data_IF_612799204592
#
_entry.id   IF_612799204592
#
_cell.length_a   1.000
_cell.length_b   1.000
_cell.length_c   1.000
_cell.angle_alpha   90.00
_cell.angle_beta   90.00
_cell.angle_gamma   90.00
#
_symmetry.space_group_name_H-M   'P 1'
#
loop_
_entity.id
_entity.type
_entity.pdbx_description
1 polymer ?
#
# COMPACT_ATOMS: atom_id res chain seq x y z
N UNK A 1 41.10 14.61 -1.75
CA UNK A 1 40.10 14.83 -0.86
C UNK A 1 38.61 14.18 -1.33
N UNK A 2 38.45 13.02 -1.60
CA UNK A 2 36.75 12.43 -2.43
C UNK A 2 36.09 12.85 -1.35
N UNK A 3 35.14 13.96 -1.75
CA UNK A 3 33.86 13.90 -1.22
C UNK A 3 32.97 12.91 -0.78
N UNK A 4 31.96 13.76 0.06
CA UNK A 4 30.66 12.54 0.39
C UNK A 4 30.21 11.81 -1.04
N UNK A 5 30.12 12.87 -1.77
CA UNK A 5 29.33 12.92 -2.99
C UNK A 5 29.64 11.34 -4.41
N UNK A 6 30.80 11.84 -3.94
CA UNK A 6 31.61 10.71 -4.98
C UNK A 6 31.68 9.39 -4.43
N UNK A 7 32.06 9.21 -3.48
CA UNK A 7 31.52 7.97 -2.54
C UNK A 7 30.27 7.11 -2.62
N UNK A 8 28.89 8.24 -2.53
CA UNK A 8 27.39 7.98 -2.89
C UNK A 8 27.39 7.41 -4.10
N UNK A 9 27.80 8.14 -5.43
CA UNK A 9 28.14 7.67 -6.80
C UNK A 9 28.91 6.14 -7.43
N UNK A 10 29.99 6.08 -6.23
CA UNK A 10 30.56 4.94 -6.17
C UNK A 10 29.75 3.63 -6.24
N UNK A 11 29.00 3.57 -4.88
CA UNK A 11 28.35 3.10 -4.03
C UNK A 11 27.18 2.72 -5.01
N UNK A 12 26.42 3.42 -5.36
CA UNK A 12 24.95 3.47 -5.57
C UNK A 12 24.86 3.68 -7.41
N UNK A 13 25.51 4.23 -7.68
CA UNK A 13 25.90 4.85 -9.30
C UNK A 13 24.90 6.02 -9.24
N UNK A 14 24.59 6.50 -8.41
CA UNK A 14 23.33 8.10 -8.08
C UNK A 14 24.31 9.18 -7.21
N UNK A 15 23.78 10.13 -7.34
CA UNK A 15 24.13 11.11 -6.27
C UNK A 15 22.76 11.67 -5.82
N UNK A 16 21.58 11.17 -6.46
CA UNK A 16 20.40 11.39 -5.98
C UNK A 16 20.20 10.84 -4.12
N UNK A 17 19.49 11.59 -3.57
CA UNK A 17 19.23 11.15 -2.18
C UNK A 17 18.88 9.74 -2.31
N UNK A 18 18.74 8.89 -1.20
CA UNK A 18 18.22 7.75 -1.09
C UNK A 18 16.83 7.85 -0.28
N UNK A 19 16.00 7.05 -0.01
CA UNK A 19 14.93 6.96 0.39
C UNK A 19 15.37 6.38 1.75
N UNK A 20 15.00 7.82 3.45
CA UNK A 20 15.14 7.37 4.12
C UNK A 20 14.25 5.67 5.00
N UNK A 21 15.38 4.68 6.10
CA UNK A 21 14.56 4.23 6.39
C UNK A 21 14.01 4.97 7.16
N UNK A 22 12.31 4.59 6.86
CA UNK A 22 11.38 5.39 7.85
C UNK A 22 11.00 4.26 9.07
N UNK A 23 10.43 4.74 9.87
CA UNK A 23 9.85 3.58 10.89
C UNK A 23 9.61 2.50 10.46
N UNK A 24 9.96 1.71 10.69
CA UNK A 24 9.08 0.00 10.11
C UNK A 24 7.82 -0.37 10.73
N UNK A 25 6.79 -0.06 9.96
CA UNK A 25 5.30 -0.50 10.70
C UNK A 25 5.31 -1.68 11.20
N UNK A 26 5.49 -2.49 12.33
CA UNK A 26 5.27 -3.68 12.42
C UNK A 26 4.06 -4.03 12.61
N UNK A 27 2.97 -3.37 11.94
CA UNK A 27 1.23 -3.74 12.10
C UNK A 27 0.75 -4.11 11.00
N UNK A 28 1.79 -4.06 9.36
CA UNK A 28 1.21 -4.46 8.33
C UNK A 28 2.06 -5.85 7.93
N UNK A 29 1.73 -6.98 9.04
CA UNK A 29 2.29 -8.48 8.29
C UNK A 29 1.58 -9.07 6.90
N UNK A 30 2.68 -9.23 6.20
CA UNK A 30 2.50 -9.55 5.18
C UNK A 30 0.96 -10.68 4.58
N UNK A 31 0.60 -11.24 5.68
CA UNK A 31 -0.22 -12.33 6.24
C UNK A 31 -1.94 -11.59 5.95
N UNK A 32 -1.97 -10.02 6.77
CA UNK A 32 -2.39 -9.20 6.85
C UNK A 32 -2.80 -8.01 5.30
N UNK A 33 -2.15 -8.54 4.86
CA UNK A 33 -1.76 -7.81 3.44
C UNK A 33 -2.58 -8.62 1.72
N UNK A 34 -2.02 -10.04 2.28
CA UNK A 34 -2.79 -10.87 1.81
C UNK A 34 -4.56 -11.55 2.00
N UNK A 35 -4.75 -11.72 3.28
CA UNK A 35 -6.14 -11.43 3.52
C UNK A 35 -6.50 -10.55 3.05
N UNK A 36 -6.93 -9.10 3.23
CA UNK A 36 -7.24 -7.78 2.33
C UNK A 36 -7.24 -7.85 0.71
N UNK A 37 -6.33 -8.25 0.18
CA UNK A 37 -5.97 -8.27 -1.26
C UNK A 37 -7.15 -9.18 -1.56
N UNK A 38 -7.37 -10.37 -1.15
CA UNK A 38 -8.13 -11.72 -1.39
C UNK A 38 -9.57 -11.37 -1.07
N UNK A 39 -9.77 -10.73 -0.14
CA UNK A 39 -11.22 -10.24 0.35
C UNK A 39 -11.88 -9.33 -1.23
N UNK A 40 -10.70 -8.50 -1.47
CA UNK A 40 -11.59 -7.41 -2.17
C UNK A 40 -11.39 -7.82 -3.88
N UNK A 41 -10.42 -8.99 -4.14
CA UNK A 41 -10.45 -9.58 -5.23
C UNK A 41 -11.74 -10.72 -5.49
N UNK A 42 -12.25 -11.27 -4.36
CA UNK A 42 -13.60 -11.74 -4.27
C UNK A 42 -14.78 -10.81 -4.56
N UNK A 43 -14.96 -9.49 -3.48
CA UNK A 43 -16.01 -8.90 -4.04
C UNK A 43 -15.59 -7.22 -3.77
N UNK A 44 -15.24 -7.30 -5.01
CA UNK A 44 -14.26 -5.40 -4.95
C UNK A 44 -15.50 -4.20 -4.67
N UNK A 45 -16.71 -4.85 -4.67
CA UNK A 45 -17.96 -3.70 -4.22
C UNK A 45 -18.15 -3.54 -2.97
N UNK A 46 -16.95 -4.74 -1.83
CA UNK A 46 -17.30 -4.49 -0.54
C UNK A 46 -17.26 -3.04 0.00
N UNK A 47 -17.96 -2.70 1.05
CA UNK A 47 -17.62 -1.81 1.95
C UNK A 47 -16.52 -1.94 2.61
N UNK A 48 -15.59 -1.17 2.91
CA UNK A 48 -14.78 -1.03 4.28
C UNK A 48 -14.46 -1.37 5.28
N UNK A 49 -16.20 -0.79 6.00
CA UNK A 49 -16.64 -1.08 7.24
C UNK A 49 -17.05 -2.66 7.39
N UNK A 50 -17.57 -3.41 6.21
CA UNK A 50 -17.70 -4.86 5.93
C UNK A 50 -16.44 -5.97 5.89
N UNK A 51 -15.86 -5.13 5.42
CA UNK A 51 -14.44 -6.09 4.91
C UNK A 51 -13.53 -5.36 6.73
N UNK A 52 -13.87 -5.20 6.86
CA UNK A 52 -12.94 -4.56 8.48
C UNK A 52 -13.75 -5.58 9.54
N UNK A 53 -14.93 -5.76 9.15
CA UNK A 53 -15.96 -6.77 10.20
C UNK A 53 -15.41 -8.48 10.10
N UNK A 54 -15.33 -8.44 8.67
CA UNK A 54 -15.44 -9.87 8.31
C UNK A 54 -14.08 -10.06 8.52
N UNK A 55 -12.78 -9.42 8.80
CA UNK A 55 -11.54 -9.74 8.69
C UNK A 55 -10.95 -9.50 10.21
N UNK A 56 -11.76 -9.04 10.74
CA UNK A 56 -11.25 -8.59 12.46
C UNK A 56 -10.31 -7.43 12.22
N UNK A 57 -10.65 -6.59 11.66
CA UNK A 57 -9.40 -5.20 11.38
C UNK A 57 -10.09 -4.14 11.62
N UNK A 58 -9.42 -3.47 12.67
CA UNK A 58 -9.94 -1.74 12.87
C UNK A 58 -10.07 -0.82 11.05
N UNK A 59 -10.73 -0.24 10.91
CA UNK A 59 -11.26 0.28 9.41
C UNK A 59 -9.87 1.31 9.27
N UNK A 60 -9.34 1.63 10.22
CA UNK A 60 -8.25 2.77 9.95
C UNK A 60 -7.28 1.65 9.90
N UNK A 61 -6.90 0.78 10.14
CA UNK A 61 -5.84 -0.04 9.93
C UNK A 61 -5.90 -1.29 8.27
N UNK A 62 -7.44 -1.30 7.64
CA UNK A 62 -7.71 -1.42 6.92
C UNK A 62 -7.30 -0.78 5.59
N UNK A 63 -7.48 0.86 6.05
CA UNK A 63 -7.13 1.80 4.93
C UNK A 63 -5.94 2.30 4.87
N UNK A 64 -4.96 1.70 5.58
CA UNK A 64 -3.44 1.75 5.55
C UNK A 64 -3.11 0.82 4.48
N UNK A 65 -3.32 -0.65 4.74
CA UNK A 65 -3.45 -1.53 3.92
C UNK A 65 -3.93 -1.09 2.94
N UNK A 66 -4.82 -0.90 2.50
CA UNK A 66 -5.27 -0.77 0.99
C UNK A 66 -4.21 0.60 0.60
N UNK A 67 -3.99 1.75 0.97
CA UNK A 67 -3.32 2.59 0.77
C UNK A 67 -1.63 1.64 0.13
N UNK A 68 -1.23 0.86 1.09
CA UNK A 68 -0.07 0.19 0.79
C UNK A 68 0.08 -0.66 -0.61
N UNK A 69 -1.22 -1.33 -0.72
CA UNK A 69 -1.34 -2.33 -1.29
C UNK A 69 -1.90 -1.63 -2.89
N UNK A 70 -2.19 -0.31 -2.76
CA UNK A 70 -3.16 1.07 -4.17
C UNK A 70 -4.50 0.41 -4.53
N UNK A 71 -4.83 -0.15 -3.78
CA UNK A 71 -6.24 -0.14 -3.55
C UNK A 71 -6.91 0.98 -3.97
N UNK A 72 -8.02 1.33 -5.16
CA UNK A 72 -8.74 2.66 -5.53
C UNK A 72 -9.87 2.24 -5.07
N UNK A 73 -10.61 2.99 -4.79
CA UNK A 73 -11.82 2.61 -4.72
C UNK A 73 -12.94 2.24 -5.98
N UNK A 74 -13.32 1.70 -6.51
CA UNK A 74 -13.86 1.31 -8.06
C UNK A 74 -15.50 1.93 -8.12
N UNK A 75 -15.29 2.77 -8.83
CA UNK A 75 -16.56 3.76 -9.47
C UNK A 75 -17.21 3.32 -10.47
N UNK A 76 -18.22 2.80 -10.80
CA UNK A 76 -18.78 1.74 -11.79
C UNK A 76 -19.43 3.30 -12.38
N UNK A 77 -19.21 3.98 -13.39
CA UNK A 77 -20.11 5.00 -14.66
C UNK A 77 -20.85 4.33 -15.61
N UNK A 78 -22.05 4.65 -15.07
CA UNK A 78 -23.24 3.85 -16.57
C UNK A 78 -23.19 4.58 -17.21
N UNK A 79 -22.86 4.26 -18.16
CA UNK A 79 -22.82 4.56 -19.38
C UNK A 79 -24.27 4.34 -20.40
N UNK A 80 -25.02 5.37 -20.23
CA UNK A 80 -26.21 5.08 -21.35
C UNK A 80 -26.50 4.19 -22.15
N UNK A 81 -27.43 3.39 -22.60
CA UNK A 81 -27.10 2.70 -23.69
C UNK A 81 -28.15 3.31 -24.73
N UNK A 82 -27.72 3.45 -25.52
CA UNK A 82 -28.49 4.04 -27.09
C UNK A 82 -29.74 3.25 -27.04
#
# INVERSE_FOLDING_TARGET
MSGRTSKKFDETGSVEDTPRSGRPTSRNTEENMELVSQSFLLNPQASQRRAARELDISRSRLQRIMKDLHLKPYKSRLLQAL
#
